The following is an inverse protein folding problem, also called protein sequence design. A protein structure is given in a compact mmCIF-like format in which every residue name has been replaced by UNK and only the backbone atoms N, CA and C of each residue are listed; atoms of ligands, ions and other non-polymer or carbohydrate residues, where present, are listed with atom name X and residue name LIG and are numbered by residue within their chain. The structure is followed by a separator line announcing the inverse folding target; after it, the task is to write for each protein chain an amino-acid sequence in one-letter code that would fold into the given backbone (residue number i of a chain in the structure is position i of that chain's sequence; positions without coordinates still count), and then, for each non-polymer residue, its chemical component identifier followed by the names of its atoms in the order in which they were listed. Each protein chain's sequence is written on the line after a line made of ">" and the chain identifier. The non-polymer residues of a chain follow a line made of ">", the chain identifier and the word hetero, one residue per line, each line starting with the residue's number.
data_IF_792617991512
#
_entry.id   IF_792617991512
#
_cell.length_a   1.000
_cell.length_b   1.000
_cell.length_c   1.000
_cell.angle_alpha   90.00
_cell.angle_beta   90.00
_cell.angle_gamma   90.00
#
_symmetry.space_group_name_H-M   'P 1'
#
loop_
_entity.id
_entity.type
_entity.pdbx_description
1 polymer ?
#
# COMPACT_ATOMS: atom_id res chain seq x y z
N UNK A 1 54.72 -5.07 -28.74
CA UNK A 1 55.03 -4.11 -27.52
C UNK A 1 53.57 -2.92 -27.49
N UNK A 2 52.37 -3.84 -27.14
CA UNK A 2 51.69 -2.33 -27.21
C UNK A 2 49.99 -3.45 -26.40
N UNK A 3 50.44 -4.93 -25.95
CA UNK A 3 48.85 -5.35 -25.21
C UNK A 3 49.58 -5.29 -23.63
N UNK A 4 50.54 -4.72 -23.26
CA UNK A 4 50.83 -5.11 -22.16
C UNK A 4 50.32 -3.21 -21.13
N UNK A 5 50.13 -2.74 -21.93
CA UNK A 5 50.18 -1.37 -22.02
C UNK A 5 48.66 -1.24 -21.48
N UNK A 6 47.71 -1.60 -22.47
CA UNK A 6 46.28 -1.96 -22.82
C UNK A 6 45.79 -2.35 -20.98
N UNK A 7 46.33 -3.70 -20.77
CA UNK A 7 45.80 -4.48 -19.63
C UNK A 7 46.49 -3.56 -18.34
N UNK A 8 47.52 -2.86 -18.64
CA UNK A 8 47.99 -2.25 -16.98
C UNK A 8 46.47 -1.28 -17.03
N UNK A 9 46.21 -0.08 -17.53
CA UNK A 9 45.30 0.85 -18.16
C UNK A 9 44.01 0.36 -18.06
N UNK A 10 43.49 -1.09 -18.04
CA UNK A 10 42.42 -1.67 -17.99
C UNK A 10 42.30 -1.76 -16.50
N UNK A 11 43.09 -2.11 -15.80
CA UNK A 11 43.50 -2.64 -14.27
C UNK A 11 43.20 -1.42 -13.39
N UNK A 12 44.06 -0.28 -14.12
CA UNK A 12 44.06 0.73 -13.30
C UNK A 12 42.80 1.30 -13.24
N UNK A 13 41.72 1.55 -14.60
CA UNK A 13 40.87 1.88 -14.23
C UNK A 13 39.52 1.16 -13.57
N UNK A 14 39.97 -0.23 -13.47
CA UNK A 14 38.88 -1.23 -13.07
C UNK A 14 39.24 -1.02 -11.74
N UNK A 15 40.67 -0.94 -10.91
CA UNK A 15 40.47 -0.76 -9.32
C UNK A 15 39.98 0.78 -9.26
N UNK A 16 40.22 2.06 -10.15
CA UNK A 16 39.59 3.28 -9.83
C UNK A 16 38.03 3.38 -9.45
N UNK A 17 37.96 2.66 -10.56
CA UNK A 17 36.00 2.42 -10.43
C UNK A 17 35.28 1.59 -8.62
N UNK A 18 36.43 0.51 -8.81
CA UNK A 18 35.94 -0.55 -7.67
C UNK A 18 36.09 0.46 -6.15
N UNK A 19 37.28 0.89 -6.09
CA UNK A 19 37.68 2.17 -5.13
C UNK A 19 36.49 3.55 -5.22
N UNK A 20 36.20 3.71 -6.39
CA UNK A 20 35.52 4.93 -6.34
C UNK A 20 33.73 4.45 -5.29
N UNK A 21 33.61 3.35 -6.10
CA UNK A 21 32.31 2.71 -5.81
C UNK A 21 32.58 2.09 -4.02
N UNK A 22 33.53 1.93 -3.86
CA UNK A 22 33.80 1.76 -2.20
C UNK A 22 33.78 2.63 -1.37
N UNK A 23 34.20 3.84 -1.81
CA UNK A 23 34.73 4.98 -1.23
C UNK A 23 33.07 5.73 -1.30
N UNK A 24 32.06 5.73 -2.04
CA UNK A 24 30.81 5.98 -2.14
C UNK A 24 30.10 5.02 -1.32
N UNK A 25 29.96 4.06 -0.89
CA UNK A 25 29.39 3.12 -0.11
C UNK A 25 29.89 3.28 1.14
N UNK A 26 31.31 3.66 1.66
CA UNK A 26 31.87 4.26 3.12
C UNK A 26 31.48 5.45 3.06
N UNK A 27 30.96 6.48 2.06
CA UNK A 27 30.80 7.45 2.29
C UNK A 27 29.13 7.42 2.89
N UNK A 28 27.99 6.87 2.75
CA UNK A 28 27.30 6.49 2.80
C UNK A 28 26.14 7.61 2.12
N UNK A 29 26.74 7.91 1.11
CA UNK A 29 25.81 8.79 -0.01
C UNK A 29 24.77 7.60 -0.58
N UNK A 30 25.27 6.26 -0.77
CA UNK A 30 23.97 5.54 -1.05
C UNK A 30 22.81 4.67 -0.46
N UNK A 31 23.63 5.45 1.15
CA UNK A 31 22.01 5.02 1.76
C UNK A 31 21.30 5.85 1.27
N UNK A 32 21.27 7.24 0.82
CA UNK A 32 20.37 8.84 0.79
C UNK A 32 19.44 8.34 0.24
N UNK A 33 19.76 7.38 -1.41
CA UNK A 33 19.06 7.22 -2.56
C UNK A 33 18.09 6.39 -2.65
N UNK A 34 18.12 5.41 -1.75
CA UNK A 34 17.38 4.31 -1.51
C UNK A 34 16.45 4.10 -0.03
N UNK A 35 16.02 5.66 0.30
CA UNK A 35 15.04 5.91 1.17
C UNK A 35 14.23 6.73 0.98
N UNK A 36 12.84 6.52 0.03
CA UNK A 36 11.80 6.91 0.38
C UNK A 36 11.15 6.42 -1.04
N UNK A 37 11.39 5.40 -1.42
CA UNK A 37 10.25 4.45 -2.70
C UNK A 37 9.53 3.88 -1.49
N UNK A 38 8.98 4.35 -0.81
CA UNK A 38 7.65 3.98 0.37
C UNK A 38 6.68 3.45 -1.13
N UNK A 39 6.67 1.91 -1.12
CA UNK A 39 5.49 1.33 -1.79
C UNK A 39 4.39 1.99 -2.29
N UNK A 40 4.12 3.03 -3.04
CA UNK A 40 2.86 3.41 -3.92
C UNK A 40 2.80 2.69 -4.65
N UNK A 41 2.44 1.28 -4.76
CA UNK A 41 1.87 0.61 -5.73
C UNK A 41 0.23 1.48 -6.24
N UNK A 42 0.08 1.30 -7.29
CA UNK A 42 -1.04 2.17 -7.81
C UNK A 42 -2.10 1.88 -7.19
N UNK A 43 -3.03 3.10 -6.52
CA UNK A 43 -4.35 2.61 -5.84
C UNK A 43 -5.38 1.78 -6.68
N UNK A 44 -6.08 1.89 -5.55
CA UNK A 44 -7.60 1.07 -5.76
C UNK A 44 -8.06 1.13 -6.83
N UNK A 45 -8.29 0.87 -8.18
CA UNK A 45 -8.84 1.34 -8.99
C UNK A 45 -10.45 1.25 -9.23
N UNK A 46 -10.96 2.16 -8.59
CA UNK A 46 -12.69 2.22 -8.42
C UNK A 46 -13.38 1.70 -9.69
N UNK A 47 -14.57 1.25 -9.97
CA UNK A 47 -15.42 1.44 -10.51
C UNK A 47 -16.38 2.71 -10.69
N UNK A 48 -16.34 3.03 -11.71
CA UNK A 48 -16.81 4.17 -12.53
C UNK A 48 -18.28 4.15 -13.09
N UNK A 49 -19.20 4.44 -12.62
CA UNK A 49 -20.95 4.49 -13.46
C UNK A 49 -21.04 6.00 -14.12
N UNK A 50 -21.77 5.42 -15.38
CA UNK A 50 -22.42 6.58 -16.38
C UNK A 50 -23.31 7.34 -15.55
N UNK A 51 -23.23 8.78 -16.01
CA UNK A 51 -24.05 9.94 -15.36
C UNK A 51 -25.23 9.68 -16.02
N UNK A 52 -25.42 8.97 -17.20
CA UNK A 52 -26.87 9.27 -18.21
C UNK A 52 -27.72 7.85 -17.19
N UNK A 53 -27.35 6.55 -17.18
CA UNK A 53 -28.04 5.80 -17.10
C UNK A 53 -27.49 5.00 -15.92
N UNK A 54 -26.68 5.47 -15.43
CA UNK A 54 -25.97 4.43 -13.99
C UNK A 54 -25.45 3.24 -14.08
N UNK A 55 -25.14 2.58 -15.57
CA UNK A 55 -24.66 1.30 -16.30
C UNK A 55 -22.62 1.85 -15.91
N UNK A 56 -21.98 0.52 -15.44
CA UNK A 56 -20.76 0.45 -15.59
C UNK A 56 -19.95 0.93 -16.73
N UNK A 57 -18.98 1.90 -16.51
CA UNK A 57 -18.10 2.12 -17.67
C UNK A 57 -17.13 1.40 -17.99
N UNK A 58 -16.48 1.32 -19.54
CA UNK A 58 -15.52 0.14 -19.57
C UNK A 58 -14.39 1.36 -20.16
N UNK A 59 -13.45 0.70 -19.68
CA UNK A 59 -11.73 1.45 -20.69
C UNK A 59 -12.27 1.43 -22.13
N UNK A 60 -11.75 2.22 -22.73
CA UNK A 60 -11.69 2.07 -24.41
C UNK A 60 -11.11 3.27 -24.50
N UNK A 61 -10.06 2.58 -25.35
CA UNK A 61 -9.17 3.77 -26.21
C UNK A 61 -9.68 4.70 -27.68
N UNK A 62 -8.86 5.64 -27.13
CA UNK A 62 -8.76 7.40 -28.18
C UNK A 62 -7.16 6.81 -29.16
N UNK A 63 -7.88 6.21 -30.20
CA UNK A 63 -6.57 5.85 -30.51
C UNK A 63 -5.78 7.09 -31.74
N UNK A 64 -6.65 8.19 -31.92
CA UNK A 64 -6.37 9.32 -32.55
C UNK A 64 -5.72 10.01 -31.18
N UNK A 65 -5.66 10.35 -30.36
CA UNK A 65 -5.56 11.07 -29.15
C UNK A 65 -4.29 10.27 -28.44
N UNK A 66 -4.71 9.52 -28.64
CA UNK A 66 -4.12 8.01 -27.60
C UNK A 66 -4.24 8.36 -26.01
N UNK A 67 -5.20 8.40 -25.98
CA UNK A 67 -5.81 8.63 -24.34
C UNK A 67 -6.83 7.86 -23.95
N UNK A 68 -6.56 6.93 -22.51
CA UNK A 68 -7.33 6.61 -21.96
C UNK A 68 -9.26 7.18 -21.81
N UNK A 69 -10.10 6.63 -22.49
CA UNK A 69 -11.33 6.76 -21.79
C UNK A 69 -12.13 6.11 -21.35
N UNK A 70 -13.40 6.29 -20.85
CA UNK A 70 -14.42 5.42 -20.07
C UNK A 70 -15.22 5.10 -20.65
N UNK A 71 -16.59 4.37 -21.48
CA UNK A 71 -17.16 4.30 -22.28
C UNK A 71 -18.67 3.46 -21.66
N UNK A 72 -19.37 4.23 -22.28
CA UNK A 72 -21.07 3.01 -21.58
C UNK A 72 -20.85 2.74 -22.41
N UNK A 73 -21.63 1.50 -22.69
CA UNK A 73 -22.11 0.29 -23.52
C UNK A 73 -23.22 0.71 -24.04
N UNK A 74 -24.17 1.32 -22.92
CA UNK A 74 -25.84 1.13 -23.30
C UNK A 74 -25.97 2.69 -23.73
N UNK A 75 -25.11 3.56 -23.54
CA UNK A 75 -25.58 5.20 -24.01
C UNK A 75 -24.36 5.59 -24.87
N UNK A 76 -24.13 6.84 -25.08
CA UNK A 76 -22.58 7.63 -26.07
C UNK A 76 -22.41 8.26 -24.98
N UNK A 77 -22.45 7.90 -24.01
CA UNK A 77 -21.58 8.67 -22.66
C UNK A 77 -20.10 8.39 -22.92
N UNK A 78 -18.92 8.71 -22.80
CA UNK A 78 -17.71 9.04 -22.42
C UNK A 78 -17.16 9.87 -21.73
N UNK A 79 -15.95 9.68 -20.62
CA UNK A 79 -15.45 10.64 -19.99
C UNK A 79 -13.96 10.05 -20.18
N UNK A 80 -12.82 10.96 -19.79
CA UNK A 80 -11.14 10.59 -20.31
C UNK A 80 -11.32 10.17 -18.62
N UNK A 81 -9.85 9.16 -18.40
CA UNK A 81 -9.49 8.29 -17.39
C UNK A 81 -8.43 9.72 -16.87
N UNK A 82 -8.70 10.07 -15.47
CA UNK A 82 -7.83 10.40 -14.70
C UNK A 82 -6.40 9.99 -14.11
N UNK A 83 -6.53 8.61 -14.58
CA UNK A 83 -5.28 7.60 -14.84
C UNK A 83 -4.99 6.67 -15.21
N UNK A 84 -4.35 6.22 -16.35
CA UNK A 84 -3.55 4.97 -17.22
C UNK A 84 -3.89 3.82 -16.20
N UNK A 85 -3.94 3.74 -15.05
CA UNK A 85 -4.10 2.18 -14.70
C UNK A 85 -5.35 1.89 -14.03
N UNK A 86 -5.99 0.84 -15.03
CA UNK A 86 -7.09 0.17 -15.55
C UNK A 86 -7.33 -1.11 -14.61
N UNK A 87 -6.53 -1.88 -14.01
CA UNK A 87 -6.47 -3.24 -13.37
C UNK A 87 -5.63 -3.30 -12.02
N UNK A 88 -5.74 -3.40 -11.06
CA UNK A 88 -4.32 -3.85 -9.92
C UNK A 88 -4.84 -5.09 -9.43
N UNK A 89 -3.82 -6.01 -9.05
CA UNK A 89 -4.25 -7.43 -8.54
C UNK A 89 -3.15 -7.06 -7.49
N UNK A 90 -3.77 -7.01 -6.36
CA UNK A 90 -2.55 -7.20 -5.20
C UNK A 90 -2.72 -8.36 -4.80
N UNK A 91 -1.20 -9.15 -4.72
CA UNK A 91 -1.28 -10.11 -4.60
C UNK A 91 -0.89 -10.81 -3.00
N UNK A 92 0.06 -9.79 -2.80
CA UNK A 92 -0.12 -9.41 -1.10
C UNK A 92 -0.74 -8.63 -0.22
N UNK A 93 -2.32 -9.38 -0.37
CA UNK A 93 -3.59 -8.16 0.29
C UNK A 93 -3.21 -8.06 1.92
N UNK A 94 -2.52 -6.55 2.65
CA UNK A 94 -2.65 -6.25 3.48
C UNK A 94 -3.73 -5.73 3.54
N UNK A 95 -4.79 -5.62 3.85
CA UNK A 95 -5.89 -5.40 3.79
C UNK A 95 -5.68 -4.95 5.37
N UNK A 96 -5.67 -3.15 5.70
CA UNK A 96 -5.80 -3.60 7.22
C UNK A 96 -7.00 -3.78 7.60
N UNK A 97 -6.40 -5.21 8.72
CA UNK A 97 -8.25 -5.68 8.77
C UNK A 97 -8.48 -4.96 9.94
N UNK A 98 -8.32 -4.00 10.12
CA UNK A 98 -8.48 -2.99 11.29
C UNK A 98 -9.91 -2.15 10.76
N UNK A 99 -9.74 -2.45 9.01
CA UNK A 99 -10.84 -1.59 8.49
C UNK A 99 -12.32 -2.03 8.13
N UNK A 100 -12.09 -3.40 8.29
CA UNK A 100 -13.45 -4.52 8.15
C UNK A 100 -14.16 -4.66 9.96
N UNK A 101 -13.30 -4.06 10.84
CA UNK A 101 -13.60 -3.94 11.83
C UNK A 101 -14.90 -2.79 12.61
N UNK A 102 -15.87 -3.32 12.88
CA UNK A 102 -17.04 -2.65 12.99
C UNK A 102 -16.90 -1.76 14.68
N UNK A 103 -16.69 -0.48 14.74
CA UNK A 103 -17.00 0.16 16.13
C UNK A 103 -18.11 -0.86 17.29
N UNK A 104 -19.42 -0.48 16.47
CA UNK A 104 -20.77 -1.38 17.45
C UNK A 104 -19.74 -2.66 17.99
N UNK A 105 -18.76 -3.35 18.09
CA UNK A 105 -18.48 -4.23 18.78
C UNK A 105 -18.59 -4.13 20.28
N UNK A 106 -18.07 -2.62 20.86
CA UNK A 106 -17.86 -2.48 21.60
C UNK A 106 -19.47 -2.51 22.78
N UNK A 107 -20.61 -2.54 22.07
CA UNK A 107 -21.76 -3.28 22.62
C UNK A 107 -22.22 -4.48 22.78
N UNK A 108 -21.01 -5.00 22.25
CA UNK A 108 -21.58 -7.15 22.64
C UNK A 108 -20.74 -7.31 24.11
N UNK A 109 -21.62 -7.77 24.73
CA UNK A 109 -21.48 -8.26 26.06
C UNK A 109 -20.74 -9.56 26.44
N UNK A 110 -20.84 -10.08 25.47
CA UNK A 110 -19.63 -11.58 25.16
C UNK A 110 -18.80 -11.28 24.53
N UNK A 111 -18.35 -10.49 24.41
CA UNK A 111 -16.35 -9.68 23.92
C UNK A 111 -15.76 -9.62 25.41
N UNK A 112 -14.45 -10.00 25.35
CA UNK A 112 -13.91 -9.98 26.76
C UNK A 112 -13.66 -8.24 26.55
N UNK A 113 -13.48 -8.02 27.47
CA UNK A 113 -12.19 -6.41 27.85
C UNK A 113 -11.08 -6.51 28.48
N UNK A 114 -10.12 -5.68 28.50
CA UNK A 114 -9.13 -5.33 29.11
C UNK A 114 -8.77 -3.74 29.32
N UNK A 115 -8.16 -3.62 30.67
CA UNK A 115 -7.92 -2.45 30.92
C UNK A 115 -6.26 -2.21 30.53
N UNK A 116 -5.78 -3.05 30.92
CA UNK A 116 -4.10 -3.32 30.50
C UNK A 116 -3.77 -2.81 29.21
N UNK A 117 -4.35 -2.72 28.10
CA UNK A 117 -3.77 -2.09 26.92
C UNK A 117 -4.68 -0.49 26.74
N UNK A 118 -4.27 0.69 26.82
CA UNK A 118 -4.70 2.04 27.16
C UNK A 118 -4.73 2.14 25.46
N UNK A 119 -5.48 2.90 25.04
CA UNK A 119 -5.58 3.58 23.74
C UNK A 119 -4.69 4.29 23.32
N UNK A 120 -4.44 4.07 22.36
CA UNK A 120 -2.75 4.99 21.36
C UNK A 120 -3.95 6.26 21.56
N UNK A 121 -4.67 6.76 20.96
CA UNK A 121 -5.56 8.06 20.39
C UNK A 121 -6.30 8.81 21.89
N UNK A 122 -6.43 8.19 22.79
CA UNK A 122 -7.61 8.33 23.88
C UNK A 122 -6.79 8.65 25.33
N UNK A 123 -5.66 7.84 25.77
CA UNK A 123 -5.43 7.19 26.92
C UNK A 123 -6.61 6.89 27.67
N UNK A 124 -7.80 6.09 27.37
CA UNK A 124 -8.54 5.35 27.85
C UNK A 124 -8.09 3.93 27.68
N UNK A 125 -8.67 3.40 29.35
CA UNK A 125 -7.64 2.34 29.57
C UNK A 125 -8.54 0.96 29.19
N UNK A 126 -10.22 1.53 28.89
CA UNK A 126 -11.05 0.17 28.76
C UNK A 126 -11.10 -0.34 27.22
N UNK A 127 -10.59 -1.66 26.59
CA UNK A 127 -11.31 -1.83 25.49
C UNK A 127 -11.05 -3.28 25.62
N UNK A 128 -12.52 -3.62 24.46
CA UNK A 128 -12.42 -4.68 24.17
C UNK A 128 -11.64 -5.54 22.71
N UNK A 129 -11.30 -6.65 23.24
CA UNK A 129 -10.67 -7.56 22.56
C UNK A 129 -11.10 -8.76 21.91
N UNK A 130 -10.53 -9.16 20.70
CA UNK A 130 -10.85 -10.40 19.79
C UNK A 130 -9.79 -10.67 18.80
N UNK A 131 -9.95 -11.97 18.42
CA UNK A 131 -8.83 -12.84 17.29
C UNK A 131 -10.45 -12.71 16.05
N UNK A 132 -9.87 -12.06 14.58
CA UNK A 132 -10.37 -12.60 13.88
C UNK A 132 -10.67 -13.76 13.02
N UNK A 133 -12.38 -13.82 12.69
CA UNK A 133 -12.13 -15.20 11.97
C UNK A 133 -11.39 -15.12 10.70
N UNK A 134 -10.65 -14.30 10.31
CA UNK A 134 -9.98 -14.53 8.96
C UNK A 134 -8.80 -15.86 8.94
N UNK A 135 -8.83 -16.43 7.68
CA UNK A 135 -7.75 -17.49 7.59
C UNK A 135 -6.01 -17.01 7.74
N UNK A 136 -5.62 -16.04 7.63
CA UNK A 136 -5.00 -15.16 8.08
C UNK A 136 -4.35 -14.87 9.42
N UNK A 137 -5.37 -14.63 10.12
CA UNK A 137 -5.37 -14.24 11.47
C UNK A 137 -5.37 -15.25 12.28
N UNK A 138 -5.84 -16.38 11.44
CA UNK A 138 -5.50 -17.95 12.63
C UNK A 138 -4.66 -18.00 12.44
N UNK A 139 -3.74 -18.17 11.59
CA UNK A 139 -2.25 -18.68 11.26
C UNK A 139 -1.18 -17.66 11.98
N UNK A 140 -1.36 -16.38 12.62
CA UNK A 140 -0.93 -15.28 13.43
C UNK A 140 -1.34 -15.11 14.96
N UNK A 141 -2.46 -15.71 14.99
CA UNK A 141 -3.40 -15.74 16.14
C UNK A 141 -3.16 -14.11 16.81
N UNK A 142 -3.35 -13.22 15.79
CA UNK A 142 -3.22 -11.76 16.24
C UNK A 142 -4.72 -11.29 17.08
N UNK A 143 -4.09 -10.58 17.79
CA UNK A 143 -5.25 -9.87 18.72
C UNK A 143 -5.86 -8.21 18.17
N UNK A 144 -7.07 -8.29 18.21
CA UNK A 144 -7.42 -6.95 17.74
C UNK A 144 -8.01 -6.20 18.88
N UNK A 145 -7.83 -4.85 19.38
CA UNK A 145 -8.25 -4.07 20.19
C UNK A 145 -9.73 -2.71 19.65
N UNK A 146 -10.45 -2.66 20.28
CA UNK A 146 -11.21 -1.48 20.43
C UNK A 146 -11.52 -1.01 21.40
N UNK A 147 -11.25 0.30 21.33
CA UNK A 147 -11.71 1.67 22.37
C UNK A 147 -12.81 1.94 22.88
N UNK A 148 -13.27 1.52 23.98
CA UNK A 148 -14.92 1.54 24.69
C UNK A 148 -15.53 2.98 24.59
N UNK A 149 -14.61 3.69 24.52
CA UNK A 149 -15.23 5.43 24.56
C UNK A 149 -15.96 5.56 23.41
N UNK A 150 -16.92 6.30 23.34
CA UNK A 150 -18.09 6.14 21.86
C UNK A 150 -17.26 7.56 21.34
N UNK A 151 -16.54 8.26 21.94
CA UNK A 151 -16.26 9.66 20.83
C UNK A 151 -14.73 8.72 20.12
N UNK A 152 -14.23 8.16 20.68
CA UNK A 152 -12.73 7.56 19.70
C UNK A 152 -13.13 6.72 19.15
N UNK A 153 -13.73 5.56 19.55
CA UNK A 153 -13.98 4.31 18.70
C UNK A 153 -12.44 3.66 18.06
N UNK A 154 -11.19 3.72 18.38
CA UNK A 154 -10.29 3.58 17.17
C UNK A 154 -10.27 1.68 18.23
N UNK A 155 -9.63 1.48 16.39
CA UNK A 155 -8.64 0.48 15.99
C UNK A 155 -7.54 -0.13 15.93
N UNK A 156 -6.91 -1.11 17.53
CA UNK A 156 -5.50 -1.39 16.63
C UNK A 156 -5.16 -2.51 17.34
N UNK A 157 -3.67 -2.66 17.16
CA UNK A 157 -3.37 -4.44 17.36
C UNK A 157 -2.07 -4.23 17.42
N UNK A 158 -1.55 -5.05 18.66
CA UNK A 158 -0.32 -5.17 18.71
C UNK A 158 0.15 -6.38 18.08
#
# INVERSE_FOLDING_TARGET
>A
MSDLRYNLVYLEIKLATTLLLLLLYKSGIMAALFDSAHTEGPGFVGIRFCQECNNMLYPKEDKDNKILMYACRNCDYKQEADSNCIYVNKIMHEIDELTHIVPDVISDPTLPRTEDHACPKCSHREAVFFQAQTRRAEEEMRLYYVCTNQNCTHRWTE
#
